data_IF_746038513232
#
_entry.id   IF_746038513232
#
_cell.length_a   1.000
_cell.length_b   1.000
_cell.length_c   1.000
_cell.angle_alpha   90.00
_cell.angle_beta   90.00
_cell.angle_gamma   90.00
#
_symmetry.space_group_name_H-M   'P 1'
#
loop_
_entity.id
_entity.type
_entity.pdbx_description
1 polymer ?
#
# COMPACT_ATOMS: atom_id res chain seq x y z
N UNK A 1 -17.35 13.03 9.05
CA UNK A 1 -18.03 11.86 8.56
C UNK A 1 -16.89 11.00 7.72
N UNK A 2 -16.75 9.78 7.75
CA UNK A 2 -16.09 9.27 7.02
C UNK A 2 -16.74 8.09 6.45
N UNK A 3 -16.54 7.29 5.16
CA UNK A 3 -17.11 6.61 4.96
C UNK A 3 -16.23 5.51 4.82
N UNK A 4 -17.19 3.99 5.32
CA UNK A 4 -16.46 2.75 4.92
C UNK A 4 -15.83 2.24 3.63
N UNK A 5 -14.74 2.17 4.15
CA UNK A 5 -13.71 1.84 2.68
C UNK A 5 -13.37 0.59 2.27
N UNK A 6 -13.97 -0.07 1.40
CA UNK A 6 -14.15 -1.33 0.96
C UNK A 6 -12.45 -1.84 1.10
N UNK A 7 -11.97 -3.30 1.27
CA UNK A 7 -10.07 -3.70 1.25
C UNK A 7 -9.73 -3.51 -0.13
N UNK A 8 -10.99 -3.47 -1.18
CA UNK A 8 -10.13 -3.30 -2.48
C UNK A 8 -9.97 -1.63 -2.86
N UNK A 9 -10.36 -0.82 -2.41
CA UNK A 9 -10.40 0.43 -2.14
C UNK A 9 -8.93 0.37 -2.07
N UNK A 10 -8.91 0.01 -0.48
CA UNK A 10 -7.24 0.02 0.04
C UNK A 10 -6.24 -0.11 -0.66
N UNK A 11 -6.64 -1.54 -1.41
CA UNK A 11 -5.40 -1.81 -2.40
C UNK A 11 -5.17 -1.05 -3.37
N UNK A 12 -6.09 -0.27 -4.12
CA UNK A 12 -5.33 0.20 -4.58
C UNK A 12 -4.79 1.53 -4.12
N UNK A 13 -5.60 2.33 -3.16
CA UNK A 13 -4.71 3.50 -2.75
C UNK A 13 -3.28 3.16 -2.35
N UNK A 14 -2.67 1.54 -1.75
CA UNK A 14 -1.79 1.16 -1.35
C UNK A 14 -1.02 1.16 -2.85
N UNK A 15 -1.42 0.62 -3.12
CA UNK A 15 -0.85 -0.03 -5.05
C UNK A 15 -0.09 1.76 -6.02
N UNK A 16 -1.24 2.67 -5.53
CA UNK A 16 -1.04 4.34 -5.80
C UNK A 16 0.10 5.20 -5.41
N UNK A 17 0.34 4.73 -3.76
CA UNK A 17 1.49 4.92 -3.05
C UNK A 17 2.59 4.75 -3.47
N UNK A 18 2.87 3.58 -3.63
CA UNK A 18 4.30 2.79 -3.57
C UNK A 18 4.75 2.91 -4.94
N UNK A 19 3.38 2.89 -5.88
CA UNK A 19 3.91 3.45 -7.33
C UNK A 19 4.62 4.75 -7.84
N UNK A 20 4.52 5.55 -6.94
CA UNK A 20 4.99 6.65 -6.77
C UNK A 20 6.38 6.97 -6.33
N UNK A 21 6.68 6.17 -5.04
CA UNK A 21 7.77 5.81 -4.35
C UNK A 21 7.94 4.63 -3.61
N UNK A 22 8.86 4.34 -3.02
CA UNK A 22 8.99 2.95 -2.02
C UNK A 22 8.40 3.02 -1.15
N UNK A 23 7.73 2.68 -0.13
CA UNK A 23 7.58 3.25 1.31
C UNK A 23 6.92 2.11 2.16
N UNK A 24 7.30 2.50 3.23
CA UNK A 24 7.74 1.63 4.55
C UNK A 24 5.73 1.81 5.22
N UNK A 25 5.57 0.61 6.03
CA UNK A 25 4.32 0.60 6.29
C UNK A 25 3.49 1.66 7.28
N UNK A 26 4.58 2.24 7.71
CA UNK A 26 3.80 3.54 8.80
C UNK A 26 3.25 4.77 7.99
N UNK A 27 4.23 4.75 7.11
CA UNK A 27 4.23 5.81 6.14
C UNK A 27 3.20 5.81 5.62
N UNK A 28 2.98 4.36 5.00
CA UNK A 28 1.98 4.24 4.01
C UNK A 28 0.59 4.35 4.44
N UNK A 29 0.36 3.81 6.06
CA UNK A 29 -0.78 4.22 7.29
C UNK A 29 -0.98 5.39 7.19
N UNK A 30 -0.43 6.31 7.46
CA UNK A 30 -0.48 8.09 7.88
C UNK A 30 -0.87 8.05 6.71
N UNK A 31 -0.29 8.27 5.21
CA UNK A 31 -0.95 8.60 4.56
C UNK A 31 -2.36 8.22 3.79
N UNK A 32 -2.58 7.18 4.09
CA UNK A 32 -3.98 6.55 3.47
C UNK A 32 -5.22 6.95 5.09
N UNK A 33 -4.37 7.24 6.30
CA UNK A 33 -5.02 8.11 7.18
C UNK A 33 -5.95 9.23 7.08
N UNK A 34 -5.38 10.09 6.08
CA UNK A 34 -5.78 11.44 5.84
C UNK A 34 -7.00 11.25 4.78
N UNK A 35 -7.43 10.19 3.91
CA UNK A 35 -8.85 10.34 3.52
C UNK A 35 -9.47 9.09 3.94
N UNK A 36 -9.27 7.98 4.64
CA UNK A 36 -9.62 7.33 5.04
C UNK A 36 -9.55 6.40 6.52
N UNK A 37 -10.78 6.16 7.18
CA UNK A 37 -10.63 5.75 8.86
C UNK A 37 -10.23 4.44 8.88
N UNK A 38 -8.91 3.97 8.82
CA UNK A 38 -8.61 2.82 8.61
C UNK A 38 -7.86 2.46 9.78
N UNK A 39 -7.72 0.92 10.33
CA UNK A 39 -7.05 0.61 11.74
C UNK A 39 -5.89 0.13 10.80
N UNK A 40 -4.74 -0.06 11.63
CA UNK A 40 -3.84 -0.49 11.20
C UNK A 40 -3.92 -2.22 11.07
N UNK A 41 -4.56 -2.67 12.43
CA UNK A 41 -4.99 -4.06 12.61
C UNK A 41 -5.53 -4.37 10.79
N UNK A 42 -6.09 -3.78 10.62
CA UNK A 42 -7.09 -3.83 8.82
C UNK A 42 -5.71 -3.80 7.73
N UNK A 43 -5.46 -2.41 7.80
CA UNK A 43 -4.19 -2.50 7.10
C UNK A 43 -3.04 -3.17 6.48
N UNK A 44 -2.46 -3.89 7.67
CA UNK A 44 -1.66 -4.38 7.48
C UNK A 44 -1.76 -6.18 7.04
N UNK A 45 -3.13 -6.39 7.39
CA UNK A 45 -3.53 -7.65 6.58
C UNK A 45 -3.37 -7.70 5.29
N UNK A 46 -3.46 -6.39 4.53
CA UNK A 46 -4.16 -6.03 3.03
C UNK A 46 -2.52 -5.86 2.64
N UNK A 47 -1.50 -5.45 3.09
CA UNK A 47 -0.33 -5.25 2.80
C UNK A 47 0.39 -6.67 2.25
N UNK A 48 0.02 -7.63 3.43
CA UNK A 48 0.37 -9.12 3.24
C UNK A 48 -0.11 -9.62 2.04
N UNK A 49 -1.70 -9.48 1.93
CA UNK A 49 -2.16 -9.91 0.75
C UNK A 49 -1.62 -9.81 -0.62
N UNK A 50 -1.52 -8.08 -0.74
CA UNK A 50 -1.00 -7.54 -1.61
C UNK A 50 0.84 -7.97 -2.34
N UNK A 51 1.31 -8.55 -1.22
CA UNK A 51 2.91 -9.26 -1.10
C UNK A 51 2.75 -10.98 -1.95
N UNK A 52 1.74 -11.18 -1.12
CA UNK A 52 1.70 -12.43 -1.42
C UNK A 52 1.26 -13.00 -3.27
N UNK A 53 0.11 -11.98 -3.50
CA UNK A 53 -0.21 -11.97 -4.96
C UNK A 53 0.69 -11.55 -5.69
N UNK A 54 2.09 -10.99 -5.13
CA UNK A 54 2.94 -10.49 -6.37
C UNK A 54 2.92 -9.33 -6.70
N UNK A 55 1.95 -8.10 -5.95
CA UNK A 55 1.71 -6.71 -6.53
C UNK A 55 2.68 -6.14 -6.08
N UNK A 56 3.18 -6.71 -5.00
CA UNK A 56 4.65 -5.27 -4.02
C UNK A 56 5.81 -6.94 -3.52
N UNK A 57 6.92 -6.59 -3.29
CA UNK A 57 8.05 -6.65 -3.46
C UNK A 57 8.39 -5.93 -1.85
N UNK A 58 9.35 -6.81 -1.03
CA UNK A 58 9.94 -5.78 0.04
C UNK A 58 11.15 -6.26 0.11
N UNK A 59 11.51 -5.52 0.72
CA UNK A 59 13.06 -4.93 1.32
C UNK A 59 13.27 -4.35 2.61
N UNK A 60 14.22 -4.65 3.43
CA UNK A 60 14.64 -3.75 5.02
C UNK A 60 15.88 -2.73 4.28
N UNK A 61 15.90 -1.02 4.58
CA UNK A 61 16.54 -0.75 4.77
C UNK A 61 16.46 0.18 6.07
N UNK A 62 17.84 0.46 6.22
CA UNK A 62 17.94 1.43 7.70
C UNK A 62 18.04 2.74 6.95
N UNK A 63 17.33 3.52 8.11
CA UNK A 63 17.49 5.14 7.91
C UNK A 63 17.55 5.84 9.30
N UNK A 64 18.54 6.51 9.52
CA UNK A 64 18.79 6.93 10.78
C UNK A 64 18.91 5.65 12.11
N UNK A 65 19.63 4.78 11.45
CA UNK A 65 19.69 3.72 12.47
C UNK A 65 18.98 2.79 13.01
N UNK A 66 17.72 2.75 12.26
CA UNK A 66 16.58 1.65 12.03
C UNK A 66 16.42 1.47 11.08
N UNK A 67 15.84 -0.30 11.32
CA UNK A 67 16.16 -0.58 9.85
C UNK A 67 13.76 -0.57 9.77
N UNK A 68 13.80 -0.30 8.68
CA UNK A 68 12.57 -0.46 8.19
C UNK A 68 12.22 -1.38 6.78
N UNK A 69 11.22 -2.18 6.77
CA UNK A 69 10.60 -2.83 5.97
C UNK A 69 9.64 -2.05 5.03
N UNK A 70 10.61 -1.79 3.52
CA UNK A 70 10.10 -0.84 2.84
C UNK A 70 9.06 -2.20 1.74
N UNK A 71 8.27 -1.41 1.02
CA UNK A 71 7.52 -1.91 0.00
C UNK A 71 7.45 -1.62 -1.09
N UNK A 72 7.87 -2.38 -2.11
CA UNK A 72 7.88 -1.53 -3.46
C UNK A 72 6.83 -2.22 -4.67
N UNK A 73 6.60 -1.68 -5.60
CA UNK A 73 5.50 -2.12 -6.66
C UNK A 73 6.14 -3.00 -7.70
N UNK A 74 5.46 -4.08 -8.34
CA UNK A 74 6.16 -5.10 -9.61
C UNK A 74 5.37 -4.66 -10.53
N UNK A 75 6.01 -5.08 -11.75
CA UNK A 75 5.16 -4.93 -12.51
C UNK A 75 3.61 -5.55 -12.62
N UNK A 76 3.28 -7.13 -12.06
CA UNK A 76 1.98 -6.69 -11.79
C UNK A 76 1.51 -6.08 -10.89
N UNK A 77 1.94 -5.33 -9.69
CA UNK A 77 1.31 -4.31 -8.95
C UNK A 77 0.85 -2.87 -9.93
N UNK A 78 2.04 -2.48 -10.85
CA UNK A 78 1.30 -1.75 -11.91
C UNK A 78 0.31 -1.55 -12.47
N UNK A 79 0.14 -2.56 -13.36
CA UNK A 79 -1.14 -3.50 -14.10
C UNK A 79 -1.87 -3.42 -13.54
N UNK A 80 -1.92 -3.57 -11.95
CA UNK A 80 -3.38 -3.99 -10.87
C UNK A 80 -4.11 -2.29 -11.23
N UNK A 81 -2.43 -1.38 -10.89
CA UNK A 81 -3.12 -0.30 -10.63
C UNK A 81 -3.48 0.79 -11.97
N UNK A 82 -3.21 0.10 -12.70
CA UNK A 82 -3.20 0.88 -13.90
C UNK A 82 -4.86 0.32 -14.29
N UNK A 83 -5.15 -1.12 -14.55
CA UNK A 83 -6.47 -1.72 -14.35
C UNK A 83 -7.37 -0.49 -13.49
N UNK A 84 -7.49 -0.05 -12.63
CA UNK A 84 -8.46 0.52 -11.78
C UNK A 84 -8.27 1.97 -12.09
N UNK A 85 -7.33 2.35 -12.96
CA UNK A 85 -7.32 3.99 -13.70
C UNK A 85 -8.19 3.69 -14.97
N UNK A 86 -8.25 2.18 -15.59
CA UNK A 86 -8.59 2.50 -17.31
C UNK A 86 -10.47 2.51 -16.96
N UNK A 87 -10.93 1.98 -15.93
CA UNK A 87 -11.98 1.81 -15.72
C UNK A 87 -13.07 3.20 -15.02
N UNK A 88 -12.15 4.01 -14.89
CA UNK A 88 -12.62 5.61 -14.43
C UNK A 88 -12.81 6.09 -16.14
#
# INVERSE_FOLDING_TARGET
MYFPVSALLIEFMILSIVNREDSYGYEISQTIKLVADIKESTLYPILKKLEKAGYVTTYSAEYQGRKRKYYSITEAGKTRSEEHTSEL
#
